data_IF_091309119578
#
_entry.id   IF_091309119578
#
_cell.length_a   1.000
_cell.length_b   1.000
_cell.length_c   1.000
_cell.angle_alpha   90.00
_cell.angle_beta   90.00
_cell.angle_gamma   90.00
#
_symmetry.space_group_name_H-M   'P 1'
#
loop_
_entity.id
_entity.type
_entity.pdbx_description
1 polymer ?
#
# COMPACT_ATOMS: atom_id res chain seq x y z
N UNK A 1 50.00 -37.40 20.88
CA UNK A 1 48.51 -36.86 20.70
C UNK A 1 48.29 -36.11 19.56
N UNK A 2 47.52 -36.68 18.77
CA UNK A 2 47.04 -36.31 17.40
C UNK A 2 45.69 -35.11 17.83
N UNK A 3 45.85 -34.02 17.57
CA UNK A 3 45.38 -32.65 17.31
C UNK A 3 44.23 -33.01 16.52
N UNK A 4 42.84 -33.20 15.73
CA UNK A 4 41.88 -32.99 15.16
C UNK A 4 41.49 -31.81 14.72
N UNK A 5 41.79 -30.86 14.09
CA UNK A 5 41.44 -29.91 14.05
C UNK A 5 40.17 -30.04 12.96
N UNK A 6 38.73 -29.63 13.79
CA UNK A 6 37.57 -29.72 12.85
C UNK A 6 37.17 -28.17 12.41
N UNK A 7 37.05 -28.18 11.37
CA UNK A 7 37.28 -26.61 10.66
C UNK A 7 35.79 -26.67 10.51
N UNK A 8 35.43 -25.92 10.99
CA UNK A 8 34.15 -24.81 10.97
C UNK A 8 33.60 -24.71 9.67
N UNK A 9 32.91 -24.78 8.56
CA UNK A 9 32.37 -24.54 7.38
C UNK A 9 31.24 -23.72 7.49
N UNK A 10 31.61 -22.34 7.55
CA UNK A 10 30.56 -21.26 7.93
C UNK A 10 29.96 -21.05 6.00
N UNK A 11 28.31 -21.92 5.99
CA UNK A 11 27.91 -21.91 4.82
C UNK A 11 27.09 -20.60 5.07
N UNK A 12 27.50 -19.47 4.23
CA UNK A 12 26.75 -18.23 3.74
C UNK A 12 25.86 -18.21 2.97
N UNK A 13 24.41 -18.21 3.45
CA UNK A 13 23.32 -18.26 2.98
C UNK A 13 23.35 -16.76 1.97
N UNK A 14 23.25 -16.80 0.87
CA UNK A 14 23.07 -15.49 0.00
C UNK A 14 21.79 -15.60 0.07
N UNK A 15 20.77 -14.59 0.46
CA UNK A 15 19.50 -14.68 0.44
C UNK A 15 19.12 -13.38 -0.91
N UNK A 16 18.92 -14.26 -2.11
CA UNK A 16 18.62 -13.83 -3.59
C UNK A 16 17.89 -12.82 -3.52
N UNK A 17 16.88 -11.72 -3.63
CA UNK A 17 15.92 -10.62 -3.94
C UNK A 17 15.65 -10.92 -5.02
N UNK A 18 14.24 -11.70 -5.18
CA UNK A 18 13.53 -12.03 -6.63
C UNK A 18 12.39 -10.92 -6.99
N UNK A 19 12.85 -10.37 -7.86
CA UNK A 19 11.72 -9.54 -8.48
C UNK A 19 10.54 -10.25 -9.35
N UNK A 20 9.15 -9.96 -9.37
CA UNK A 20 8.26 -10.34 -9.70
C UNK A 20 7.65 -9.26 -10.13
N UNK A 21 7.08 -9.06 -11.32
CA UNK A 21 6.41 -8.31 -12.84
C UNK A 21 5.20 -8.60 -12.53
N UNK A 22 3.51 -7.86 -11.85
CA UNK A 22 2.75 -8.41 -11.55
C UNK A 22 1.96 -8.38 -12.66
N UNK A 23 1.92 -9.29 -13.70
CA UNK A 23 0.63 -9.22 -14.71
C UNK A 23 -0.79 -9.33 -14.57
N UNK A 24 -1.94 -8.20 -15.05
CA UNK A 24 -3.01 -8.50 -14.81
C UNK A 24 -3.48 -9.39 -14.90
N UNK A 25 -3.91 -10.62 -14.22
CA UNK A 25 -4.46 -11.97 -15.06
C UNK A 25 -5.92 -11.93 -14.01
N UNK A 26 -7.44 -11.48 -14.55
CA UNK A 26 -8.23 -11.59 -13.95
C UNK A 26 -8.83 -12.80 -12.65
N UNK A 27 -8.46 -14.09 -12.73
CA UNK A 27 -8.16 -15.23 -12.34
C UNK A 27 -6.99 -14.60 -10.81
N UNK A 28 -6.24 -13.77 -11.23
CA UNK A 28 -5.68 -13.34 -10.10
C UNK A 28 -6.19 -12.57 -9.06
N UNK A 29 -7.14 -11.98 -9.64
CA UNK A 29 -7.82 -10.34 -8.26
C UNK A 29 -8.77 -10.98 -8.00
N UNK A 30 -9.11 -10.71 -6.68
CA UNK A 30 -10.05 -10.73 -5.68
C UNK A 30 -10.29 -9.89 -5.42
N UNK A 31 -11.74 -9.66 -5.67
CA UNK A 31 -12.23 -8.03 -5.05
C UNK A 31 -12.95 -8.54 -3.75
N UNK A 32 -12.72 -7.59 -2.93
CA UNK A 32 -13.52 -7.67 -1.75
C UNK A 32 -14.08 -6.22 -0.90
N UNK A 33 -15.32 -6.41 -1.10
CA UNK A 33 -15.99 -4.94 -1.22
C UNK A 33 -15.93 -3.84 -1.94
N UNK A 34 -15.30 -4.14 -2.85
CA UNK A 34 -15.28 -3.53 -4.42
C UNK A 34 -15.63 -4.22 -5.64
N UNK A 35 -15.54 -3.31 -6.40
CA UNK A 35 -15.84 -3.28 -7.79
C UNK A 35 -14.62 -3.17 -8.61
N UNK A 36 -14.43 -4.22 -9.60
CA UNK A 36 -12.55 -4.44 -10.40
C UNK A 36 -13.20 -4.18 -12.01
N UNK A 37 -12.58 -3.48 -13.06
CA UNK A 37 -12.15 -4.07 -14.20
C UNK A 37 -10.78 -3.93 -14.78
N UNK A 38 -10.27 -4.70 -15.57
CA UNK A 38 -9.18 -4.65 -16.50
C UNK A 38 -9.84 -3.20 -17.46
N UNK A 39 -8.74 -2.10 -17.35
CA UNK A 39 -8.70 -1.24 -18.62
C UNK A 39 -7.68 -0.30 -18.83
N UNK A 40 -7.56 0.00 -20.13
CA UNK A 40 -6.60 0.69 -20.67
C UNK A 40 -6.88 2.23 -20.53
N UNK A 41 -6.07 2.87 -19.74
CA UNK A 41 -5.89 4.43 -19.46
C UNK A 41 -4.66 4.77 -19.87
N UNK A 42 -4.55 6.05 -21.20
CA UNK A 42 -3.50 6.91 -22.17
C UNK A 42 -2.11 5.40 -22.21
N UNK A 43 -2.74 4.51 -22.97
CA UNK A 43 -1.95 3.18 -23.35
C UNK A 43 -1.35 1.88 -22.30
N UNK A 44 -1.53 2.11 -20.91
CA UNK A 44 -1.35 1.79 -19.83
C UNK A 44 -2.40 0.18 -19.41
N UNK A 45 -2.27 -0.81 -19.28
CA UNK A 45 -2.83 -1.82 -18.86
C UNK A 45 -3.02 -1.24 -17.10
N UNK A 46 -4.37 -1.28 -16.53
CA UNK A 46 -4.81 -0.88 -15.60
C UNK A 46 -6.06 -1.69 -14.72
N UNK A 47 -5.81 -2.02 -13.41
CA UNK A 47 -6.86 -2.38 -12.71
C UNK A 47 -7.32 -1.30 -12.22
N UNK A 48 -9.09 -0.74 -12.35
CA UNK A 48 -9.53 -0.16 -12.16
C UNK A 48 -10.60 -0.81 -10.99
N UNK A 49 -10.68 0.33 -9.50
CA UNK A 49 -11.27 -0.12 -8.38
C UNK A 49 -11.98 0.66 -8.05
N UNK A 50 -13.25 0.66 -7.63
CA UNK A 50 -14.28 1.38 -6.68
C UNK A 50 -14.85 0.59 -5.55
N UNK A 51 -14.58 1.17 -4.37
CA UNK A 51 -15.43 0.81 -3.51
C UNK A 51 -16.89 0.89 -3.17
N UNK A 52 -17.29 -0.71 -2.66
CA UNK A 52 -18.93 -0.45 -2.58
C UNK A 52 -19.69 0.62 -2.09
N UNK A 53 -20.75 1.29 -2.68
CA UNK A 53 -21.06 2.46 -1.97
C UNK A 53 -21.59 1.74 -0.85
N UNK A 54 -22.06 0.52 -0.27
CA UNK A 54 -23.01 0.34 0.73
C UNK A 54 -22.29 0.26 1.92
N UNK A 55 -20.60 0.02 1.79
CA UNK A 55 -19.83 0.55 2.64
C UNK A 55 -19.69 1.47 3.52
N UNK A 56 -19.99 2.16 4.46
CA UNK A 56 -19.60 3.18 4.71
C UNK A 56 -18.67 3.62 5.68
N UNK A 57 -18.44 2.80 6.07
CA UNK A 57 -17.24 2.82 7.23
C UNK A 57 -15.45 3.27 6.20
N UNK A 58 -15.23 4.13 6.94
CA UNK A 58 -13.54 4.16 6.32
C UNK A 58 -12.27 3.19 7.17
N UNK A 59 -10.94 3.33 6.00
CA UNK A 59 -10.57 2.14 6.31
C UNK A 59 -10.91 0.89 6.93
N UNK A 60 -11.79 0.54 5.72
CA UNK A 60 -12.08 -0.69 5.47
C UNK A 60 -11.50 -2.11 4.81
N UNK A 61 -11.62 -3.36 4.90
CA UNK A 61 -10.72 -4.05 4.01
C UNK A 61 -11.38 -3.98 2.26
N UNK A 62 -11.19 -2.16 1.62
CA UNK A 62 -12.10 -2.47 0.21
C UNK A 62 -10.92 -2.50 -0.60
N UNK A 63 -10.41 -3.41 -0.91
CA UNK A 63 -9.64 -3.66 -2.21
C UNK A 63 -9.49 -4.62 -3.00
N UNK A 64 -8.80 -4.74 -4.30
CA UNK A 64 -8.58 -5.88 -4.85
C UNK A 64 -7.39 -6.96 -4.12
N UNK A 65 -7.80 -8.42 -4.10
CA UNK A 65 -6.81 -8.87 -3.50
C UNK A 65 -5.91 -9.65 -4.44
N UNK A 66 -4.39 -10.13 -4.35
CA UNK A 66 -3.73 -10.41 -5.39
C UNK A 66 -3.30 -11.76 -4.88
N UNK A 67 -4.34 -12.86 -5.39
CA UNK A 67 -3.94 -14.54 -5.16
C UNK A 67 -2.84 -15.20 -4.97
N UNK A 68 -1.56 -14.58 -5.77
CA UNK A 68 -0.17 -15.49 -6.13
C UNK A 68 1.03 -14.39 -5.16
N UNK A 69 0.57 -13.57 -4.04
CA UNK A 69 1.63 -12.88 -3.32
C UNK A 69 1.30 -13.22 -1.97
N UNK A 70 2.39 -13.96 -1.38
CA UNK A 70 2.32 -13.45 -0.01
C UNK A 70 4.18 -12.84 0.21
N UNK A 71 3.87 -11.86 1.07
CA UNK A 71 4.81 -10.48 1.17
C UNK A 71 4.84 -10.44 2.80
N UNK A 72 6.16 -10.62 3.47
CA UNK A 72 6.22 -10.84 4.48
C UNK A 72 7.19 -8.77 4.49
N UNK A 73 8.34 -8.87 3.85
CA UNK A 73 9.58 -7.93 3.79
C UNK A 73 9.65 -7.95 2.19
N UNK A 74 10.22 -6.45 1.63
CA UNK A 74 10.72 -6.37 0.54
C UNK A 74 9.95 -5.54 -0.17
N UNK A 75 10.13 -4.95 -1.14
CA UNK A 75 9.37 -3.39 -2.05
C UNK A 75 8.20 -3.72 -3.02
N UNK A 76 7.25 -3.02 -2.61
CA UNK A 76 6.01 -3.12 -3.45
C UNK A 76 5.94 -1.79 -4.33
N UNK A 77 6.19 -1.73 -5.39
CA UNK A 77 6.13 -0.54 -6.51
C UNK A 77 5.04 -0.71 -7.49
N UNK A 78 4.41 0.47 -7.21
CA UNK A 78 3.10 0.41 -8.38
C UNK A 78 2.86 2.02 -8.80
N UNK A 79 2.12 2.43 -10.33
CA UNK A 79 1.53 3.66 -10.47
C UNK A 79 0.01 3.48 -9.97
N UNK A 80 -0.12 4.40 -9.65
CA UNK A 80 -1.70 4.86 -9.34
C UNK A 80 -2.51 5.94 -9.72
N UNK A 81 -3.42 6.39 -10.18
CA UNK A 81 -3.93 7.40 -10.49
C UNK A 81 -5.39 7.36 -9.84
N UNK A 82 -6.11 8.47 -9.50
CA UNK A 82 -6.88 8.60 -8.81
C UNK A 82 -7.52 9.41 -8.67
N UNK A 83 -9.32 9.00 -9.53
CA UNK A 83 -9.98 10.40 -9.77
C UNK A 83 -11.07 10.21 -8.62
N UNK A 84 -12.04 11.62 -8.57
CA UNK A 84 -13.30 11.18 -7.92
C UNK A 84 -14.22 10.88 -8.75
N UNK A 85 -15.09 9.92 -7.89
CA UNK A 85 -16.19 9.94 -8.15
C UNK A 85 -17.66 11.04 -8.63
N UNK A 86 -18.20 10.92 -9.47
CA UNK A 86 -19.23 11.85 -9.67
C UNK A 86 -20.13 12.01 -8.93
N UNK A 87 -20.62 11.34 -8.00
CA UNK A 87 -21.18 11.35 -6.75
C UNK A 87 -20.41 11.45 -5.26
N UNK A 88 -19.46 11.83 -5.46
CA UNK A 88 -17.94 11.81 -4.39
C UNK A 88 -18.44 13.34 -3.36
N UNK A 89 -18.38 12.29 -2.05
CA UNK A 89 -18.54 13.97 -1.02
C UNK A 89 -17.46 14.68 -1.00
N UNK A 90 -17.48 15.66 -0.24
CA UNK A 90 -16.51 16.87 -0.01
C UNK A 90 -15.48 15.84 1.11
N UNK A 91 -16.21 14.99 1.89
CA UNK A 91 -14.90 14.45 2.40
C UNK A 91 -13.68 13.46 1.99
N UNK A 92 -14.67 13.31 0.58
CA UNK A 92 -13.56 12.46 -0.93
C UNK A 92 -12.31 13.31 -0.80
N UNK A 93 -11.23 11.89 -0.76
CA UNK A 93 -9.58 12.49 -0.83
C UNK A 93 -9.01 11.96 -2.20
N UNK A 94 -9.87 11.25 -2.76
CA UNK A 94 -9.18 10.65 -4.03
C UNK A 94 -8.46 9.20 -3.08
N UNK A 95 -8.85 8.65 -2.24
CA UNK A 95 -8.29 7.78 -1.51
C UNK A 95 -7.79 6.28 -2.11
N UNK A 96 -6.15 6.55 -2.66
CA UNK A 96 -5.57 5.22 -3.12
C UNK A 96 -4.43 4.42 -2.65
N UNK A 97 -4.38 3.45 -2.29
CA UNK A 97 -2.80 2.95 -1.98
C UNK A 97 -2.49 1.01 -2.03
N UNK A 98 -1.76 0.97 -1.20
CA UNK A 98 -1.49 -0.93 -1.23
C UNK A 98 -1.75 -1.19 0.11
N UNK A 99 -2.82 -1.84 0.11
CA UNK A 99 -2.89 -3.01 1.66
C UNK A 99 -1.41 -3.88 1.36
N UNK A 100 -1.26 -4.43 2.60
CA UNK A 100 -0.10 -5.74 1.79
C UNK A 100 0.12 -6.83 4.07
N UNK A 101 0.52 -7.64 3.76
CA UNK A 101 0.35 -8.16 4.74
C UNK A 101 -1.30 -8.47 5.01
N UNK A 102 -2.05 -9.08 4.28
CA UNK A 102 -3.59 -9.17 4.38
C UNK A 102 -3.36 -10.68 4.41
N UNK A 103 -3.93 -10.72 5.50
CA UNK A 103 -4.15 -12.48 5.98
C UNK A 103 -5.38 -13.38 5.31
N UNK A 104 -5.70 -14.17 5.52
CA UNK A 104 -6.57 -15.57 4.49
C UNK A 104 -8.25 -14.95 4.60
N UNK A 105 -8.45 -14.43 5.74
CA UNK A 105 -9.78 -14.22 6.21
C UNK A 105 -9.89 -12.76 5.70
N UNK A 106 -9.33 -11.78 5.31
CA UNK A 106 -9.28 -10.26 5.01
C UNK A 106 -9.77 -9.52 6.19
N UNK A 107 -9.33 -9.77 7.74
CA UNK A 107 -9.47 -9.33 8.86
C UNK A 107 -8.45 -8.82 9.46
N UNK A 108 -7.00 -8.86 8.84
CA UNK A 108 -5.99 -8.03 9.07
C UNK A 108 -5.16 -7.94 8.32
N UNK A 109 -4.94 -6.48 7.91
CA UNK A 109 -3.90 -5.96 6.67
C UNK A 109 -3.17 -4.85 7.47
N UNK A 110 -1.54 -4.12 6.96
CA UNK A 110 -1.04 -3.03 6.93
C UNK A 110 -1.67 -2.31 5.54
N UNK A 111 -1.70 -1.25 5.57
CA UNK A 111 -2.00 -0.10 4.44
C UNK A 111 -1.22 1.10 4.52
N UNK A 112 -0.36 1.29 3.57
CA UNK A 112 0.17 2.74 3.02
C UNK A 112 -0.49 2.98 1.84
N UNK A 113 -1.71 4.88 2.11
CA UNK A 113 -1.92 5.57 0.85
C UNK A 113 -1.85 6.60 0.71
N UNK A 114 -2.70 7.67 -0.08
CA UNK A 114 -2.17 8.81 -0.69
C UNK A 114 -3.65 9.19 -0.40
N UNK A 115 -3.45 10.70 -0.19
CA UNK A 115 -4.87 11.59 -0.93
C UNK A 115 -4.72 12.79 -1.69
N UNK A 116 -4.59 12.37 -3.29
CA UNK A 116 -4.27 13.59 -3.95
C UNK A 116 -4.59 14.89 -3.82
N UNK A 117 -6.06 14.75 -3.38
CA UNK A 117 -6.47 16.00 -3.26
C UNK A 117 -6.07 17.09 -2.13
N UNK A 118 -4.82 16.62 -1.24
CA UNK A 118 -4.27 17.03 -0.10
C UNK A 118 -3.17 17.99 -0.51
N UNK A 119 -2.46 16.88 -1.30
CA UNK A 119 -0.40 17.28 -1.81
C UNK A 119 -0.80 19.02 -2.05
N UNK A 120 -2.07 19.54 -2.94
CA UNK A 120 -1.55 20.93 -3.25
C UNK A 120 -2.77 22.01 -2.84
N UNK A 121 -3.40 21.07 -1.60
CA UNK A 121 -4.19 21.92 -0.93
C UNK A 121 -3.81 23.09 -0.43
N UNK A 122 -4.54 24.10 -0.24
CA UNK A 122 -4.46 25.96 0.18
C UNK A 122 -4.61 25.61 2.17
N UNK A 123 -4.53 24.83 2.77
CA UNK A 123 -4.67 24.20 3.82
C UNK A 123 -3.56 23.12 4.37
N UNK A 124 -2.57 23.92 5.06
CA UNK A 124 -1.71 23.30 5.56
C UNK A 124 -1.83 22.29 6.09
N UNK A 125 -2.60 21.94 6.77
CA UNK A 125 -3.10 20.82 7.85
C UNK A 125 -3.28 19.57 6.75
N UNK A 126 -3.98 20.15 5.81
CA UNK A 126 -4.95 19.32 4.68
C UNK A 126 -3.24 18.21 3.69
N UNK A 127 -2.34 19.28 3.84
CA UNK A 127 -1.13 19.01 2.86
C UNK A 127 -0.39 17.90 3.58
N UNK A 128 -0.03 18.49 5.13
CA UNK A 128 0.83 17.64 6.03
C UNK A 128 0.13 16.14 5.84
N UNK A 129 -1.24 16.23 5.60
CA UNK A 129 -2.21 14.52 5.57
C UNK A 129 -2.30 13.84 3.92
N UNK A 130 -1.32 14.23 3.39
CA UNK A 130 -1.34 13.88 2.00
C UNK A 130 -0.67 12.25 2.03
N UNK A 131 -0.17 12.25 2.45
CA UNK A 131 -0.03 10.47 3.37
C UNK A 131 -0.45 10.11 4.53
N UNK A 132 -0.63 8.72 4.48
CA UNK A 132 -1.05 8.01 5.74
C UNK A 132 -1.16 6.40 5.80
N UNK A 133 -0.26 6.01 6.92
CA UNK A 133 -0.06 4.52 7.82
C UNK A 133 -1.60 4.33 8.14
N UNK A 134 -2.09 2.95 8.20
CA UNK A 134 -3.12 2.71 9.17
C UNK A 134 -3.03 1.06 9.07
N UNK A 135 -3.58 0.24 10.07
CA UNK A 135 -3.24 -1.13 10.46
C UNK A 135 -4.95 -1.53 10.55
N UNK A 136 -5.65 -2.15 9.65
CA UNK A 136 -6.38 -3.11 9.93
C UNK A 136 -6.86 -3.87 11.01
N UNK A 137 -7.48 -4.41 11.80
CA UNK A 137 -8.81 -3.91 12.14
C UNK A 137 -8.88 -2.36 13.10
N UNK A 138 -7.80 -2.24 14.38
CA UNK A 138 -7.97 -1.70 14.88
C UNK A 138 -6.99 -0.31 15.08
N UNK A 139 -6.22 -0.07 14.17
CA UNK A 139 -5.60 0.92 14.38
C UNK A 139 -5.73 1.75 12.93
N UNK A 140 -6.72 2.21 12.77
CA UNK A 140 -7.27 3.00 11.82
C UNK A 140 -6.70 5.12 12.04
N UNK A 141 -7.13 5.37 10.90
CA UNK A 141 -6.99 6.83 10.83
C UNK A 141 -7.11 7.47 12.25
N UNK A 142 -7.94 7.60 12.14
CA UNK A 142 -8.72 8.16 13.11
C UNK A 142 -7.75 8.05 15.46
N UNK A 143 -7.96 6.45 15.40
CA UNK A 143 -7.39 6.30 16.35
C UNK A 143 -5.77 6.30 16.45
N UNK A 144 -4.90 6.57 15.42
CA UNK A 144 -3.42 6.88 15.08
C UNK A 144 -3.35 8.16 15.03
N UNK A 145 -4.11 8.71 14.68
CA UNK A 145 -4.15 10.77 14.80
C UNK A 145 -4.32 11.16 16.35
N UNK A 146 -5.24 10.27 16.76
CA UNK A 146 -5.38 10.79 18.12
C UNK A 146 -4.22 10.48 19.04
N UNK A 147 -3.66 9.01 18.96
CA UNK A 147 -2.35 8.65 20.18
C UNK A 147 -1.49 9.29 19.84
N UNK A 148 -0.87 9.38 18.18
CA UNK A 148 0.12 9.57 17.68
C UNK A 148 -0.09 10.74 16.37
N UNK A 149 -0.16 11.98 17.39
CA UNK A 149 -0.35 13.54 16.16
C UNK A 149 0.91 13.43 15.56
N UNK A 150 0.17 13.16 13.70
CA UNK A 150 1.52 13.39 12.67
C UNK A 150 2.50 12.66 12.22
N UNK A 151 2.51 11.31 13.45
CA UNK A 151 3.70 10.40 13.32
C UNK A 151 3.25 9.37 12.01
N UNK A 152 1.92 8.90 11.77
CA UNK A 152 1.13 8.16 10.51
C UNK A 152 0.93 8.87 9.34
N UNK A 153 1.40 10.36 9.37
CA UNK A 153 0.80 10.99 8.00
C UNK A 153 1.94 11.95 8.14
N UNK A 154 2.19 12.55 6.69
CA UNK A 154 2.99 13.66 6.03
C UNK A 154 3.09 13.94 4.83
N UNK A 155 3.32 15.09 4.32
CA UNK A 155 3.35 15.75 2.90
C UNK A 155 3.89 14.83 2.06
N UNK A 156 3.09 15.31 0.17
CA UNK A 156 3.74 14.73 -0.84
C UNK A 156 3.30 15.51 -1.84
N UNK A 157 4.06 16.03 -2.63
CA UNK A 157 2.98 17.02 -3.63
C UNK A 157 2.50 15.75 -4.75
N UNK A 158 1.06 15.74 -5.10
CA UNK A 158 0.30 15.02 -5.63
C UNK A 158 -0.67 15.82 -5.73
N UNK A 159 -1.31 14.98 -7.28
CA UNK A 159 -3.00 15.77 -7.54
C UNK A 159 -3.84 14.65 -8.35
N UNK A 160 -4.98 14.95 -8.28
CA UNK A 160 -6.09 13.77 -9.22
C UNK A 160 -5.38 14.25 -10.59
N UNK A 161 -5.92 12.74 -11.33
CA UNK A 161 -5.66 12.48 -12.58
C UNK A 161 -4.47 12.30 -13.30
N UNK A 162 -3.34 12.49 -12.33
CA UNK A 162 -2.05 12.12 -12.59
C UNK A 162 -1.69 10.67 -11.96
N UNK A 163 -0.85 10.36 -12.86
CA UNK A 163 -0.26 9.05 -12.70
C UNK A 163 0.94 9.28 -11.43
N UNK A 164 0.47 8.44 -10.29
CA UNK A 164 1.81 8.77 -9.04
C UNK A 164 2.20 7.76 -8.88
N UNK A 165 3.64 7.57 -8.89
CA UNK A 165 4.35 6.47 -8.79
C UNK A 165 4.51 5.86 -7.06
N UNK A 166 4.08 5.16 -6.67
CA UNK A 166 4.22 4.69 -5.18
C UNK A 166 5.40 3.44 -4.58
N UNK A 167 6.33 3.37 -4.08
CA UNK A 167 6.97 2.63 -3.75
C UNK A 167 7.27 2.49 -2.10
N UNK A 168 6.89 1.32 -1.72
CA UNK A 168 6.60 0.84 -0.30
C UNK A 168 7.91 -0.12 -0.09
N UNK A 169 8.55 0.11 1.01
CA UNK A 169 9.92 -0.46 1.52
C UNK A 169 9.60 -1.18 2.73
N UNK A 170 9.91 -2.31 3.08
CA UNK A 170 8.89 -3.31 4.05
C UNK A 170 10.23 -3.99 4.71
N UNK A 171 10.49 -3.92 6.24
CA UNK A 171 11.41 -4.95 7.18
C UNK A 171 10.74 -4.66 8.32
N UNK A 172 10.93 -5.81 8.50
CA UNK A 172 10.28 -6.02 10.15
C UNK A 172 9.53 -5.47 10.49
N UNK A 173 9.37 -4.44 11.23
CA UNK A 173 8.41 -3.69 12.03
C UNK A 173 8.50 -2.14 11.41
N UNK A 174 9.27 -1.89 10.45
CA UNK A 174 9.44 -0.87 9.70
C UNK A 174 8.66 -0.85 8.33
N UNK A 175 8.60 0.30 7.89
CA UNK A 175 7.91 1.11 6.37
C UNK A 175 8.33 1.92 5.86
N UNK A 176 8.88 2.38 5.06
CA UNK A 176 8.92 3.76 4.44
C UNK A 176 8.44 3.72 2.93
N UNK A 177 7.21 4.71 2.71
CA UNK A 177 6.72 5.19 1.31
C UNK A 177 7.16 6.48 0.84
N UNK A 178 7.83 5.97 -1.04
CA UNK A 178 8.06 6.76 -1.07
C UNK A 178 7.46 7.27 -2.28
N UNK A 179 7.32 9.03 -3.03
CA UNK A 179 5.94 9.50 -3.79
C UNK A 179 6.83 9.78 -4.93
N UNK A 180 6.14 9.56 -6.18
CA UNK A 180 7.07 10.13 -7.19
C UNK A 180 8.53 10.10 -7.71
N UNK A 181 9.27 9.26 -7.38
CA UNK A 181 10.38 8.77 -7.38
C UNK A 181 11.63 9.42 -6.42
N UNK A 182 10.91 10.31 -5.18
CA UNK A 182 11.20 10.85 -4.38
C UNK A 182 12.56 10.07 -3.90
N UNK A 183 14.17 10.68 -3.65
CA UNK A 183 14.98 10.14 -3.24
C UNK A 183 14.93 9.75 -1.62
N UNK A 184 14.23 10.57 -0.98
CA UNK A 184 14.34 10.15 0.69
C UNK A 184 12.43 9.75 0.47
N UNK A 185 12.31 8.87 1.82
CA UNK A 185 10.92 8.60 2.21
C UNK A 185 9.80 10.06 2.65
N UNK A 186 8.93 9.79 2.03
CA UNK A 186 7.86 10.91 2.28
C UNK A 186 7.26 10.68 3.65
N UNK A 187 7.00 8.95 4.17
CA UNK A 187 6.37 8.74 5.22
C UNK A 187 7.38 7.71 5.99
N UNK A 188 7.58 7.32 6.98
CA UNK A 188 8.21 7.02 8.02
C UNK A 188 7.85 6.19 8.69
N UNK A 189 7.16 4.70 8.99
CA UNK A 189 6.70 4.09 10.26
C UNK A 189 7.73 2.88 10.74
N UNK A 190 7.70 3.22 12.19
CA UNK A 190 8.94 2.64 12.45
C UNK A 190 8.41 1.16 13.36
N UNK A 191 6.92 0.97 13.62
CA UNK A 191 6.52 0.37 14.43
C UNK A 191 5.34 -0.53 13.55
N UNK A 192 5.08 -1.15 12.59
CA UNK A 192 3.96 -1.56 11.99
C UNK A 192 3.46 -2.46 13.07
N UNK A 193 1.93 -2.23 12.96
CA UNK A 193 0.83 -2.53 14.43
C UNK A 193 1.01 -4.45 14.31
N UNK A 194 1.11 -5.30 12.85
CA UNK A 194 1.14 -6.26 12.98
C UNK A 194 1.90 -7.11 13.39
N UNK A 195 3.16 -6.21 13.63
CA UNK A 195 4.26 -6.57 13.87
C UNK A 195 5.13 -7.29 12.72
N UNK A 196 6.59 -7.56 13.21
CA UNK A 196 7.68 -8.14 12.35
C UNK A 196 7.31 -9.64 11.58
N UNK A 197 6.12 -10.17 12.16
CA UNK A 197 6.16 -12.09 11.53
C UNK A 197 5.17 -12.34 10.76
N UNK A 198 4.25 -10.75 10.95
CA UNK A 198 3.06 -10.88 9.72
C UNK A 198 3.72 -10.98 8.58
N UNK A 199 3.04 -11.87 7.65
CA UNK A 199 3.09 -12.11 6.29
C UNK A 199 1.41 -12.34 5.35
N UNK A 200 1.43 -12.05 4.02
CA UNK A 200 0.22 -11.80 3.70
C UNK A 200 0.17 -11.51 2.30
N UNK A 201 -0.95 -12.06 1.51
CA UNK A 201 -1.33 -11.09 0.55
C UNK A 201 -0.98 -9.72 0.49
N UNK A 202 -1.11 -9.27 -0.50
CA UNK A 202 -1.01 -7.70 -1.22
C UNK A 202 -2.45 -7.14 -1.87
N UNK A 203 -2.51 -6.12 -1.57
CA UNK A 203 -3.76 -6.12 -2.11
C UNK A 203 -4.12 -4.19 -2.31
N UNK A 204 -4.91 -3.90 -3.91
CA UNK A 204 -5.17 -2.64 -5.00
C UNK A 204 -6.10 -2.18 -3.82
N UNK A 205 -5.98 -1.08 -2.96
CA UNK A 205 -6.81 -0.22 -1.84
C UNK A 205 -7.27 0.91 -2.28
N UNK A 206 -8.66 1.17 -2.13
CA UNK A 206 -9.25 2.60 -2.15
C UNK A 206 -10.48 2.74 -0.97
N UNK A 207 -10.47 4.06 -1.26
CA UNK A 207 -11.70 4.29 0.29
C UNK A 207 -12.96 5.58 -0.44
N UNK A 208 -13.94 5.77 -0.24
CA UNK A 208 -14.69 6.31 -0.14
C UNK A 208 -14.93 7.69 -1.15
N UNK A 209 -15.61 7.58 -2.23
CA UNK A 209 -15.59 8.30 -3.32
C UNK A 209 -14.53 8.25 -4.43
N UNK A 210 -13.73 7.21 -4.25
CA UNK A 210 -12.53 7.33 -5.30
C UNK A 210 -12.65 6.35 -6.35
N UNK A 211 -11.94 6.41 -7.48
CA UNK A 211 -12.21 5.78 -8.73
C UNK A 211 -10.79 5.75 -8.54
N UNK A 212 -10.03 4.70 -8.47
CA UNK A 212 -8.40 3.83 -8.74
C UNK A 212 -8.12 3.25 -9.76
N UNK A 213 -7.34 3.56 -10.15
CA UNK A 213 -6.92 2.80 -10.89
C UNK A 213 -4.90 1.95 -10.65
N UNK A 214 -4.87 1.09 -10.87
CA UNK A 214 -3.34 0.74 -10.75
C UNK A 214 -2.16 0.08 -11.98
N UNK A 215 -1.29 0.59 -12.02
CA UNK A 215 -0.30 0.01 -13.13
C UNK A 215 0.64 0.04 -13.13
N UNK A 216 1.91 -1.25 -13.49
CA UNK A 216 2.89 -1.35 -13.60
C UNK A 216 3.74 -2.20 -12.16
N UNK A 217 2.99 -2.51 -11.83
CA UNK A 217 2.81 -3.30 -10.57
C UNK A 217 4.24 -4.23 -10.35
N UNK A 218 5.36 -3.92 -9.29
CA UNK A 218 6.69 -4.99 -9.34
C UNK A 218 6.33 -5.27 -7.87
N UNK A 219 6.98 -6.35 -7.13
CA UNK A 219 7.02 -7.00 -5.90
C UNK A 219 8.44 -7.69 -5.55
N UNK A 220 9.22 -6.72 -5.00
CA UNK A 220 10.82 -8.18 -4.57
C UNK A 220 10.91 -8.48 -3.21
N UNK A 221 10.46 -9.51 -2.96
CA UNK A 221 10.26 -10.05 -1.75
C UNK A 221 12.25 -10.21 -0.89
N UNK A 222 12.48 -10.25 0.04
CA UNK A 222 13.33 -10.36 1.23
C UNK A 222 13.56 -11.28 2.04
#
# INVERSE_FOLDING_TARGET
>A
MKFIAIGFILLSTTSYSQTQIIQWQKDKLLPNKVSMSLERINGNEAVRVVKDSTIKEVDEPTFVKLTDTDFKNGIIEVNVLSRLLKNATETARGFIGIAFRINAQNTAFENMYIRPTNGRAESQLRRNRATQYFSFPDFKFDRLRKEAPGEYESYADMALNEWIHLRIEVNGKQAKLYVNHSKQPVLLVNDLKLGADASGAIGLWVDVGTEGFFSDMKVTKR
#
